data_IF_564664649373
#
_entry.id   IF_564664649373
#
_cell.length_a   1.000
_cell.length_b   1.000
_cell.length_c   1.000
_cell.angle_alpha   90.00
_cell.angle_beta   90.00
_cell.angle_gamma   90.00
#
_symmetry.space_group_name_H-M   'P 1'
#
loop_
_entity.id
_entity.type
_entity.pdbx_description
1 polymer ?
#
# COMPACT_ATOMS: atom_id res chain seq x y z
N UNK A 1 -15.23 -12.47 -17.94
CA UNK A 1 -14.50 -11.78 -17.72
C UNK A 1 -13.29 -12.20 -16.88
N UNK A 2 -13.28 -12.54 -15.59
CA UNK A 2 -12.86 -13.10 -14.77
C UNK A 2 -11.32 -13.83 -15.36
N UNK A 3 -11.44 -14.78 -16.05
CA UNK A 3 -10.64 -15.67 -16.85
C UNK A 3 -10.05 -14.94 -18.29
N UNK A 4 -10.36 -13.98 -18.11
CA UNK A 4 -9.55 -13.00 -19.73
C UNK A 4 -8.65 -12.24 -19.04
N UNK A 5 -8.91 -11.89 -17.81
CA UNK A 5 -8.21 -10.68 -16.84
C UNK A 5 -7.21 -11.54 -16.48
N UNK A 6 -7.43 -12.92 -16.13
CA UNK A 6 -6.59 -14.46 -15.81
C UNK A 6 -5.31 -14.43 -16.93
N UNK A 7 -6.12 -15.02 -17.66
CA UNK A 7 -5.00 -15.48 -19.11
C UNK A 7 -4.27 -14.41 -19.57
N UNK A 8 -4.45 -13.38 -19.51
CA UNK A 8 -4.29 -11.67 -19.96
C UNK A 8 -2.73 -11.27 -18.63
N UNK A 9 -2.58 -11.50 -17.46
CA UNK A 9 -2.41 -11.19 -15.80
C UNK A 9 -1.50 -10.14 -16.49
N UNK A 10 -0.11 -10.70 -17.25
CA UNK A 10 1.11 -9.06 -17.54
C UNK A 10 0.29 -7.81 -18.37
N UNK A 11 -0.52 -8.37 -19.21
CA UNK A 11 -1.39 -6.69 -19.72
C UNK A 11 -2.36 -5.77 -18.19
N UNK A 12 -2.14 -6.75 -17.77
CA UNK A 12 -3.47 -6.37 -16.52
C UNK A 12 -2.56 -5.93 -15.60
N UNK A 13 -1.73 -6.12 -15.34
CA UNK A 13 -0.78 -5.95 -13.99
C UNK A 13 -0.49 -4.39 -14.73
N UNK A 14 0.23 -4.47 -15.95
CA UNK A 14 1.13 -3.59 -16.64
C UNK A 14 0.04 -1.66 -16.54
N UNK A 15 -1.35 -2.10 -16.97
CA UNK A 15 -2.47 -1.59 -17.11
C UNK A 15 -2.72 -0.72 -15.73
N UNK A 16 -3.10 -1.62 -15.05
CA UNK A 16 -3.65 -1.25 -13.15
C UNK A 16 -2.40 -0.74 -13.01
N UNK A 17 -0.97 -1.25 -12.85
CA UNK A 17 -0.11 0.01 -12.19
C UNK A 17 0.43 1.07 -12.43
N UNK A 18 0.15 1.13 -13.74
CA UNK A 18 0.05 2.55 -14.56
C UNK A 18 -1.02 3.81 -14.12
N UNK A 19 -2.10 2.74 -14.19
CA UNK A 19 -3.41 3.76 -14.02
C UNK A 19 -3.79 4.08 -12.25
N UNK A 20 -2.97 3.23 -11.25
CA UNK A 20 -2.83 2.97 -9.95
C UNK A 20 -1.56 4.49 -9.89
N UNK A 21 -0.66 4.43 -10.52
CA UNK A 21 0.34 5.13 -10.03
C UNK A 21 -0.21 6.79 -10.54
N UNK A 22 -0.54 6.61 -11.51
CA UNK A 22 -1.01 8.01 -11.84
C UNK A 22 -2.18 8.56 -11.19
N UNK A 23 -2.91 7.75 -11.04
CA UNK A 23 -4.15 8.16 -10.24
C UNK A 23 -3.40 9.13 -9.08
N UNK A 24 -2.54 8.18 -8.53
CA UNK A 24 -1.91 8.70 -7.17
C UNK A 24 -1.45 10.33 -7.00
N UNK A 25 -0.28 9.98 -8.12
CA UNK A 25 0.49 11.33 -8.75
C UNK A 25 -0.10 12.65 -9.18
N UNK A 26 -0.93 11.73 -9.99
CA UNK A 26 -2.34 13.02 -10.25
C UNK A 26 -3.00 13.76 -9.05
N UNK A 27 -3.54 12.99 -8.03
CA UNK A 27 -4.00 13.80 -6.68
C UNK A 27 -3.22 14.31 -5.90
N UNK A 28 -1.94 13.82 -5.82
CA UNK A 28 -1.17 14.01 -5.10
C UNK A 28 -0.48 15.55 -5.45
N UNK A 29 -0.66 15.77 -6.86
CA UNK A 29 -0.52 17.56 -7.30
C UNK A 29 -1.65 18.62 -7.23
N UNK A 30 -2.60 17.77 -7.19
CA UNK A 30 -4.05 18.56 -7.60
C UNK A 30 -4.34 19.61 -5.71
N UNK A 31 -4.41 20.88 -6.11
CA UNK A 31 -5.19 21.92 -4.63
C UNK A 31 -6.25 20.83 -4.51
N UNK A 32 -5.91 21.02 -2.90
CA UNK A 32 -7.19 20.04 -1.84
C UNK A 32 -8.54 20.92 -2.17
N UNK A 33 -9.45 20.27 -1.94
CA UNK A 33 -10.91 21.06 -1.80
C UNK A 33 -10.84 22.24 -0.69
N UNK A 34 -11.36 23.28 -1.17
CA UNK A 34 -11.37 24.22 -0.78
C UNK A 34 -12.72 25.02 0.58
N UNK A 35 -13.32 23.72 0.22
CA UNK A 35 -14.10 24.17 1.56
C UNK A 35 -14.12 23.81 3.25
N UNK A 36 -14.86 23.67 3.95
CA UNK A 36 -14.50 22.97 5.24
C UNK A 36 -14.79 21.65 5.00
N UNK A 37 -13.81 20.85 5.34
CA UNK A 37 -13.95 19.22 5.61
C UNK A 37 -14.82 18.55 6.22
N UNK A 38 -15.29 17.36 5.82
CA UNK A 38 -16.21 17.13 6.80
C UNK A 38 -15.45 15.66 8.13
N UNK A 39 -16.30 16.04 8.92
CA UNK A 39 -15.42 15.37 10.35
C UNK A 39 -14.98 13.79 9.71
N UNK A 40 -15.54 13.27 8.70
CA UNK A 40 -14.91 12.01 8.59
C UNK A 40 -13.98 11.95 7.74
N UNK A 41 -13.21 12.79 7.48
CA UNK A 41 -12.12 12.77 6.50
C UNK A 41 -10.84 13.06 7.02
N UNK A 42 -11.07 13.69 8.60
CA UNK A 42 -10.04 13.83 8.79
C UNK A 42 -9.48 12.97 9.66
N UNK A 43 -10.31 11.66 9.42
CA UNK A 43 -9.87 10.22 10.47
C UNK A 43 -9.14 9.43 9.43
N UNK A 44 -9.85 9.21 8.17
CA UNK A 44 -9.04 8.67 6.88
C UNK A 44 -7.53 8.30 6.93
N UNK A 45 -6.30 9.42 7.16
CA UNK A 45 -5.04 9.36 7.63
C UNK A 45 -4.99 7.91 9.10
N UNK A 46 -5.79 7.96 9.69
CA UNK A 46 -5.81 6.73 10.78
C UNK A 46 -5.98 5.71 10.38
N UNK A 47 -7.19 5.80 9.65
CA UNK A 47 -7.86 4.44 8.74
C UNK A 47 -7.21 3.74 7.70
N UNK A 48 -6.39 4.66 7.56
CA UNK A 48 -4.80 4.41 6.58
C UNK A 48 -4.02 3.53 6.84
N UNK A 49 -3.34 4.58 8.13
CA UNK A 49 -2.70 3.70 9.42
C UNK A 49 -3.06 2.14 9.78
N UNK A 50 -4.32 2.57 10.07
CA UNK A 50 -5.03 0.89 10.23
C UNK A 50 -4.83 0.00 9.52
N UNK A 51 -5.14 0.28 8.39
CA UNK A 51 -5.24 -0.86 7.17
C UNK A 51 -3.94 -1.43 6.98
N UNK A 52 -2.95 -0.39 7.08
CA UNK A 52 -1.55 -0.74 6.60
C UNK A 52 -0.69 -1.63 7.95
N UNK A 53 -1.65 -1.21 8.73
CA UNK A 53 -1.22 -2.11 10.41
C UNK A 53 -1.74 -3.83 10.24
N UNK A 54 -3.06 -3.54 9.58
CA UNK A 54 -3.48 -4.97 9.10
C UNK A 54 -3.08 -5.82 8.20
N UNK A 55 -2.42 -4.88 6.83
CA UNK A 55 -1.63 -5.52 5.96
C UNK A 55 -0.18 -6.21 6.46
N UNK A 56 0.47 -5.17 7.49
CA UNK A 56 1.71 -5.61 7.75
C UNK A 56 1.34 -7.46 8.82
N UNK A 57 0.35 -6.93 9.50
CA UNK A 57 0.55 -8.41 10.16
C UNK A 57 -0.07 -9.79 9.77
N UNK A 58 -1.23 -9.15 8.55
CA UNK A 58 -1.30 -10.35 7.33
C UNK A 58 -0.10 -10.98 6.83
N UNK A 59 0.96 -9.96 5.93
CA UNK A 59 2.19 -10.41 5.23
C UNK A 59 3.05 -11.15 6.30
N UNK A 60 3.14 -10.66 7.95
CA UNK A 60 3.78 -11.64 8.36
C UNK A 60 3.11 -13.00 9.15
N UNK A 61 1.90 -13.44 9.26
CA UNK A 61 1.10 -14.77 9.04
C UNK A 61 1.17 -15.25 7.71
N UNK A 62 1.26 -14.75 5.98
CA UNK A 62 1.56 -15.08 5.23
C UNK A 62 2.81 -15.90 5.36
N UNK A 63 4.08 -15.08 5.07
CA UNK A 63 5.33 -15.26 5.74
C UNK A 63 5.42 -16.40 6.56
N UNK A 64 5.31 -16.78 7.44
CA UNK A 64 4.91 -17.51 8.51
C UNK A 64 4.69 -18.81 8.05
N UNK A 65 3.14 -18.82 7.95
CA UNK A 65 2.39 -19.60 7.14
C UNK A 65 2.83 -20.29 6.04
N UNK A 66 3.55 -19.95 4.96
CA UNK A 66 4.56 -20.86 3.77
C UNK A 66 5.91 -21.29 4.44
N UNK A 67 6.42 -20.50 5.69
CA UNK A 67 7.75 -20.66 5.89
C UNK A 67 7.95 -22.32 6.54
N UNK A 68 6.38 -22.23 7.06
CA UNK A 68 6.07 -23.91 7.86
C UNK A 68 4.91 -24.61 6.97
N UNK A 69 4.96 -24.52 5.59
CA UNK A 69 4.46 -25.17 4.47
C UNK A 69 3.26 -24.92 4.63
N UNK A 70 2.61 -24.13 4.92
CA UNK A 70 0.96 -24.21 5.74
C UNK A 70 0.60 -23.07 3.89
N UNK A 71 0.29 -24.03 3.12
CA UNK A 71 -0.55 -23.15 1.43
C UNK A 71 -1.29 -22.53 1.84
N UNK A 72 -1.97 -23.17 2.39
CA UNK A 72 -3.68 -22.42 1.92
C UNK A 72 -4.14 -21.69 3.67
N UNK A 73 -3.13 -21.56 4.05
CA UNK A 73 -3.21 -20.28 5.51
C UNK A 73 -2.42 -19.52 4.99
N UNK A 74 -0.90 -19.70 4.42
CA UNK A 74 -0.63 -18.71 3.03
C UNK A 74 -1.71 -17.59 2.29
N UNK A 75 -2.24 -18.59 1.32
CA UNK A 75 -3.02 -18.39 0.45
C UNK A 75 -4.26 -17.00 1.23
N UNK A 76 -4.74 -17.59 2.55
CA UNK A 76 -6.00 -16.92 3.30
C UNK A 76 -5.43 -15.18 3.76
N UNK A 77 -4.00 -15.53 4.38
CA UNK A 77 -3.22 -14.18 4.39
C UNK A 77 -3.13 -13.29 4.00
N UNK A 78 -2.79 -13.89 2.23
CA UNK A 78 -2.60 -13.35 1.11
C UNK A 78 -3.77 -12.42 0.55
N UNK A 79 -4.57 -13.20 0.96
CA UNK A 79 -5.86 -12.46 0.40
C UNK A 79 -6.65 -11.47 1.66
N UNK A 80 -6.29 -11.97 2.38
CA UNK A 80 -6.74 -10.50 3.87
C UNK A 80 -6.06 -9.42 3.75
N UNK A 81 -4.71 -9.43 3.50
CA UNK A 81 -3.52 -8.47 2.75
C UNK A 81 -4.02 -7.66 2.13
N UNK A 82 -4.36 -8.18 0.66
CA UNK A 82 -5.16 -7.53 -0.56
C UNK A 82 -6.13 -6.85 -0.13
N UNK A 83 -7.11 -7.44 0.54
CA UNK A 83 -8.36 -6.61 0.76
C UNK A 83 -8.06 -5.43 1.74
N UNK A 84 -7.02 -5.31 2.69
CA UNK A 84 -6.89 -4.34 3.52
C UNK A 84 -5.88 -3.65 2.36
N UNK A 85 -5.80 -3.52 1.59
CA UNK A 85 -4.26 -2.67 0.84
C UNK A 85 -5.65 -2.29 -0.22
N UNK A 86 -6.79 -2.68 -0.75
CA UNK A 86 -7.78 -2.04 -1.34
C UNK A 86 -8.55 -1.09 -0.72
N UNK A 87 -8.64 -1.60 0.70
CA UNK A 87 -9.76 -0.39 1.63
C UNK A 87 -8.25 0.81 1.93
N UNK A 88 -7.42 0.52 2.42
CA UNK A 88 -6.39 1.56 1.81
C UNK A 88 -6.41 2.73 1.08
N UNK A 89 -6.00 2.03 -0.04
CA UNK A 89 -5.94 2.69 -1.32
C UNK A 89 -7.16 3.70 -1.84
N UNK A 90 -8.57 2.88 -1.11
CA UNK A 90 -9.51 3.48 -1.35
C UNK A 90 -9.71 5.10 -0.59
N UNK A 91 -9.11 4.79 0.64
CA UNK A 91 -9.99 5.93 1.97
C UNK A 91 -8.34 6.99 1.27
N UNK A 92 -7.18 6.30 1.01
CA UNK A 92 -6.00 7.00 0.41
C UNK A 92 -6.40 8.24 -0.12
N UNK A 93 -7.08 7.58 -1.59
CA UNK A 93 -7.40 8.39 -2.64
C UNK A 93 -8.43 9.30 -2.08
N UNK A 94 -9.39 9.03 -1.69
CA UNK A 94 -10.36 10.35 -1.00
C UNK A 94 -9.82 11.02 -0.09
N UNK A 95 -9.09 11.05 0.52
CA UNK A 95 -8.24 11.89 1.58
C UNK A 95 -7.11 12.64 0.89
N UNK A 96 -6.55 12.15 0.05
CA UNK A 96 -5.82 13.03 -1.55
C UNK A 96 -6.27 13.86 -2.80
N UNK A 97 -7.87 13.48 -2.33
CA UNK A 97 -8.72 14.20 -3.29
C UNK A 97 -9.09 15.42 -2.92
N UNK A 98 -9.76 15.23 -1.46
CA UNK A 98 -10.41 16.05 -0.58
C UNK A 98 -9.74 17.25 0.16
N UNK A 99 -8.48 16.66 1.00
CA UNK A 99 -7.98 17.00 1.72
C UNK A 99 -6.50 17.83 1.23
N UNK A 100 -6.10 18.96 1.90
CA UNK A 100 -4.84 19.53 1.63
C UNK A 100 -3.43 18.77 1.93
N UNK A 101 -2.56 18.27 1.65
CA UNK A 101 -1.34 18.03 2.03
C UNK A 101 -0.91 18.57 3.57
N UNK A 102 -0.72 17.66 4.46
CA UNK A 102 -0.22 17.84 5.71
C UNK A 102 1.30 17.96 5.34
N UNK A 103 2.18 19.30 6.24
CA UNK A 103 3.95 19.18 6.31
C UNK A 103 3.89 18.43 7.78
N UNK A 104 5.19 18.01 7.29
CA UNK A 104 5.28 17.98 8.49
C UNK A 104 6.65 19.23 9.15
N UNK A 105 5.95 19.06 10.47
CA UNK A 105 6.05 20.44 11.15
C UNK A 105 7.44 20.48 12.27
N UNK A 106 7.58 19.33 12.46
CA UNK A 106 9.23 18.90 12.79
C UNK A 106 10.40 19.33 12.60
N UNK A 107 11.24 19.50 12.68
CA UNK A 107 13.15 19.71 12.66
C UNK A 107 13.80 19.63 13.35
N UNK A 108 15.00 19.62 12.44
CA UNK A 108 16.40 18.79 12.68
C UNK A 108 16.51 17.27 11.92
N UNK A 109 17.17 16.83 13.25
CA UNK A 109 17.69 15.11 12.84
C UNK A 109 15.96 14.31 12.69
N UNK A 110 15.15 15.13 13.77
CA UNK A 110 14.00 14.12 13.35
C UNK A 110 13.11 14.53 11.92
N UNK A 111 13.17 15.57 11.26
CA UNK A 111 13.02 15.87 10.04
C UNK A 111 13.34 14.83 8.53
N UNK A 112 14.55 15.15 9.17
CA UNK A 112 15.72 14.10 8.08
C UNK A 112 15.52 12.70 8.42
N UNK A 113 14.88 12.30 9.71
CA UNK A 113 14.33 10.68 9.52
C UNK A 113 12.81 10.88 8.72
N UNK A 114 12.12 11.76 9.06
CA UNK A 114 10.87 11.58 8.78
C UNK A 114 10.78 11.45 6.98
N UNK A 115 11.79 12.29 6.35
CA UNK A 115 11.36 12.73 4.71
C UNK A 115 12.27 11.74 4.30
N UNK A 116 13.22 10.58 5.02
CA UNK A 116 14.19 9.77 4.40
C UNK A 116 13.54 8.72 4.28
N UNK A 117 12.45 8.66 5.66
CA UNK A 117 10.95 7.25 5.48
C UNK A 117 10.02 7.54 4.52
N UNK A 118 9.78 8.87 4.60
CA UNK A 118 8.40 9.21 3.60
C UNK A 118 8.80 9.10 2.47
N UNK A 119 10.05 9.45 1.55
CA UNK A 119 10.98 9.24 0.70
C UNK A 119 10.75 8.22 0.22
N UNK A 120 11.55 7.23 0.86
CA UNK A 120 11.72 5.93 0.79
C UNK A 120 10.37 4.70 0.65
N UNK A 121 9.31 5.11 1.70
CA UNK A 121 7.80 4.64 1.64
C UNK A 121 7.65 4.81 0.13
N UNK A 122 7.34 6.42 -0.70
CA UNK A 122 6.57 6.58 -1.40
C UNK A 122 7.05 5.75 -2.61
N UNK A 123 8.21 5.48 -3.01
CA UNK A 123 9.46 5.32 -4.23
C UNK A 123 8.92 3.80 -4.03
N UNK A 124 9.19 3.16 -2.97
CA UNK A 124 8.76 1.63 -3.10
C UNK A 124 7.22 1.13 -2.81
N UNK A 125 6.26 1.74 -2.49
CA UNK A 125 4.79 1.82 -2.49
C UNK A 125 4.75 1.97 -3.91
N UNK A 126 5.27 2.75 -5.01
CA UNK A 126 5.10 2.87 -6.61
C UNK A 126 5.58 1.53 -7.06
N UNK A 127 6.75 0.92 -6.76
CA UNK A 127 7.35 -0.18 -6.65
C UNK A 127 6.68 -1.59 -6.72
N UNK A 128 6.06 -1.53 -5.17
CA UNK A 128 5.31 -2.57 -4.95
C UNK A 128 4.00 -2.70 -5.36
N UNK A 129 3.50 -2.13 -6.12
CA UNK A 129 2.21 -2.31 -7.09
C UNK A 129 2.38 -3.44 -8.28
N UNK A 130 3.18 -3.44 -8.92
CA UNK A 130 3.36 -4.38 -10.38
C UNK A 130 3.53 -5.56 -9.66
N UNK A 131 4.59 -5.24 -8.69
CA UNK A 131 4.61 -6.97 -7.68
C UNK A 131 4.12 -7.20 -6.89
N UNK A 132 3.56 -6.77 -6.41
CA UNK A 132 2.28 -7.63 -5.87
C UNK A 132 1.12 -8.21 -6.72
N UNK A 133 0.66 -7.57 -7.77
CA UNK A 133 -0.28 -7.84 -8.44
C UNK A 133 0.35 -9.00 -9.17
N UNK A 134 1.85 -9.27 -9.48
CA UNK A 134 2.63 -10.47 -10.25
C UNK A 134 2.09 -11.47 -9.44
N UNK A 135 2.67 -11.20 -8.00
CA UNK A 135 3.15 -12.38 -7.49
C UNK A 135 1.49 -13.07 -7.07
N UNK A 136 0.32 -12.32 -6.50
CA UNK A 136 -0.64 -12.79 -6.86
C UNK A 136 -1.16 -13.87 -8.05
N UNK A 137 -1.33 -12.58 -9.23
CA UNK A 137 -1.51 -13.74 -10.15
C UNK A 137 -1.21 -15.21 -10.52
N UNK A 138 0.50 -15.28 -10.69
CA UNK A 138 1.44 -16.18 -10.47
C UNK A 138 1.00 -17.42 -9.44
N UNK A 139 0.52 -16.78 -8.39
CA UNK A 139 0.23 -17.33 -6.62
C UNK A 139 -1.30 -17.94 -7.49
N UNK A 140 -1.99 -17.50 -7.80
CA UNK A 140 -3.48 -17.72 -8.37
C UNK A 140 -3.59 -19.03 -9.18
N UNK A 141 -2.19 -18.58 -10.59
CA UNK A 141 -2.77 -19.83 -11.45
C UNK A 141 -1.22 -20.65 -10.90
N UNK A 142 -1.28 -20.95 -9.87
CA UNK A 142 -0.16 -21.99 -8.91
C UNK A 142 1.32 -21.97 -10.16
N UNK A 143 1.86 -21.12 -10.44
CA UNK A 143 3.23 -21.46 -11.68
C UNK A 143 4.03 -20.97 -10.29
N UNK A 144 4.25 -21.90 -9.25
CA UNK A 144 5.75 -22.08 -8.81
C UNK A 144 6.99 -21.40 -8.80
N UNK A 145 7.27 -21.91 -9.86
CA UNK A 145 8.51 -21.46 -9.72
C UNK A 145 8.91 -19.85 -10.72
N UNK A 146 7.30 -19.39 -11.09
CA UNK A 146 7.62 -17.64 -11.26
C UNK A 146 6.99 -17.05 -10.02
N UNK A 147 6.08 -17.24 -9.66
CA UNK A 147 5.48 -17.15 -8.13
C UNK A 147 6.85 -16.72 -7.26
N UNK A 148 7.64 -17.77 -6.83
CA UNK A 148 8.88 -17.59 -6.32
C UNK A 148 9.88 -16.35 -6.87
N UNK A 149 10.01 -16.54 -8.22
CA UNK A 149 10.93 -14.85 -8.81
C UNK A 149 10.45 -13.77 -8.38
N UNK A 150 8.84 -13.56 -8.09
CA UNK A 150 8.63 -12.27 -7.64
C UNK A 150 8.67 -12.04 -6.30
N UNK A 151 7.94 -13.47 -5.39
CA UNK A 151 7.70 -12.97 -3.88
C UNK A 151 9.14 -12.82 -3.36
N UNK A 152 10.48 -13.33 -3.78
CA UNK A 152 11.30 -12.85 -2.97
C UNK A 152 11.56 -11.25 -2.55
N UNK A 153 10.59 -10.18 -3.85
CA UNK A 153 11.11 -9.08 -3.42
C UNK A 153 9.92 -8.59 -3.27
N UNK A 154 8.73 -9.28 -3.51
CA UNK A 154 7.20 -8.71 -3.19
C UNK A 154 7.37 -8.64 -1.50
N UNK A 155 7.96 -9.67 -1.03
CA UNK A 155 7.79 -10.44 0.41
C UNK A 155 8.16 -8.88 1.63
N UNK A 156 9.41 -8.82 1.28
CA UNK A 156 10.52 -7.50 2.26
C UNK A 156 9.78 -6.14 1.64
N UNK A 157 9.60 -6.31 0.52
CA UNK A 157 9.22 -4.69 0.18
C UNK A 157 7.79 -4.39 0.55
N UNK A 158 7.14 -5.30 0.52
CA UNK A 158 5.34 -4.68 1.10
C UNK A 158 5.94 -4.93 2.42
N UNK A 159 6.58 -6.08 3.21
CA UNK A 159 6.71 -5.94 4.59
C UNK A 159 6.72 -4.39 5.26
N UNK A 160 8.23 -3.60 4.57
CA UNK A 160 8.86 -2.39 4.59
C UNK A 160 7.37 -1.46 3.93
N UNK A 161 6.72 -1.30 3.14
CA UNK A 161 5.96 -0.25 2.91
C UNK A 161 4.80 -0.01 3.84
N UNK A 162 4.26 -1.41 4.06
CA UNK A 162 3.18 -1.24 5.00
C UNK A 162 3.64 -1.30 6.37
N UNK A 163 4.45 -1.06 7.26
CA UNK A 163 5.34 -1.03 8.67
C UNK A 163 5.56 0.69 8.51
N UNK A 164 6.38 1.22 7.50
CA UNK A 164 6.94 2.63 7.42
C UNK A 164 5.46 3.12 6.95
N UNK A 165 4.30 3.22 6.32
CA UNK A 165 3.29 3.72 6.51
C UNK A 165 2.56 4.02 7.41
N UNK A 166 2.79 3.00 8.72
CA UNK A 166 2.36 3.44 9.83
C UNK A 166 3.35 4.62 10.50
N UNK A 167 4.44 4.22 10.43
CA UNK A 167 5.26 4.96 10.98
C UNK A 167 5.24 6.45 10.52
N UNK A 168 5.32 6.78 9.23
CA UNK A 168 5.09 8.18 8.58
C UNK A 168 3.92 8.61 9.09
N UNK A 169 2.75 7.84 9.67
CA UNK A 169 1.51 8.48 10.07
C UNK A 169 1.24 9.09 11.49
N UNK A 170 2.22 8.42 12.52
CA UNK A 170 2.74 8.41 13.98
C UNK A 170 3.46 9.59 14.18
N UNK A 171 4.38 9.84 12.93
CA UNK A 171 5.20 10.76 13.01
C UNK A 171 4.69 12.03 12.93
N UNK A 172 4.03 12.13 11.82
CA UNK A 172 2.98 13.44 11.11
C UNK A 172 1.92 13.75 11.72
N UNK A 173 1.00 12.80 12.57
CA UNK A 173 -0.20 12.90 13.08
C UNK A 173 -0.11 13.76 14.22
N UNK A 174 0.74 14.20 14.85
CA UNK A 174 0.94 15.57 15.93
C UNK A 174 0.75 17.26 14.87
N UNK A 175 0.94 17.18 13.78
CA UNK A 175 1.13 18.24 13.08
C UNK A 175 -0.30 18.06 12.17
N UNK A 176 -1.49 16.94 12.33
CA UNK A 176 -2.55 17.64 11.17
C UNK A 176 -3.23 18.56 12.17
N UNK A 177 -3.92 19.83 11.55
CA UNK A 177 -4.00 21.52 11.58
C UNK A 177 -5.92 21.19 11.35
N UNK A 178 -6.35 20.06 11.77
CA UNK A 178 -8.15 20.43 11.27
C UNK A 178 -8.64 19.91 12.53
#
# INVERSE_FOLDING_TARGET
>A
MWQSIVNHHVRTVIILSIVLNAVIILLSGMPGYQGELPNWITYLPMMNAIFNSFTFVFLLGALFSILNGHVQLHQRFIYAAFTTTSFFLVSYVIFHFMAESTSYGGSGFMAAVYYFVLITHIVLAAVIVPLALMSFFTGYKRIASVHKKWVRWTMPLWLYVSFTGVLVYLMISPYYSF
#
